data_IF_964980829803
#
_entry.id   IF_964980829803
#
_cell.length_a   1.000
_cell.length_b   1.000
_cell.length_c   1.000
_cell.angle_alpha   90.00
_cell.angle_beta   90.00
_cell.angle_gamma   90.00
#
_symmetry.space_group_name_H-M   'P 1'
#
loop_
_entity.id
_entity.type
_entity.pdbx_description
1 polymer ?
#
# COMPACT_ATOMS: atom_id res chain seq x y z
N UNK A 1 -8.34 -14.30 -5.53
CA UNK A 1 -7.67 -14.97 -4.21
C UNK A 1 -6.43 -14.39 -4.63
N UNK A 2 -6.21 -13.48 -3.63
CA UNK A 2 -4.59 -13.11 -3.27
C UNK A 2 -3.73 -14.27 -2.42
N UNK A 3 -3.52 -15.30 -3.19
CA UNK A 3 -2.84 -15.87 -2.11
C UNK A 3 -1.45 -15.55 -1.81
N UNK A 4 -1.25 -15.07 -0.46
CA UNK A 4 -0.16 -15.17 0.52
C UNK A 4 0.96 -15.38 0.04
N UNK A 5 2.04 -14.63 -0.55
CA UNK A 5 3.15 -15.62 -1.37
C UNK A 5 4.07 -16.21 -0.56
N UNK A 6 3.95 -15.82 0.67
CA UNK A 6 4.75 -16.49 2.20
C UNK A 6 4.43 -17.99 2.19
N UNK A 7 3.14 -18.19 1.79
CA UNK A 7 2.14 -19.77 1.71
C UNK A 7 2.73 -20.57 0.59
N UNK A 8 3.33 -20.29 -0.41
CA UNK A 8 3.66 -21.13 -1.62
C UNK A 8 5.63 -20.52 -1.63
N UNK A 9 5.87 -20.18 -0.48
CA UNK A 9 7.32 -19.34 -0.57
C UNK A 9 8.33 -19.66 -1.85
N UNK A 10 8.61 -20.91 -1.65
CA UNK A 10 9.56 -22.03 -2.52
C UNK A 10 9.81 -21.49 -4.16
N UNK A 11 8.21 -21.87 -3.90
CA UNK A 11 7.26 -21.43 -5.70
C UNK A 11 7.92 -20.28 -6.31
N UNK A 12 7.40 -19.23 -5.26
CA UNK A 12 7.16 -17.65 -5.57
C UNK A 12 9.08 -17.51 -5.42
N UNK A 13 9.90 -18.08 -4.27
CA UNK A 13 11.12 -17.46 -4.66
C UNK A 13 11.96 -18.25 -5.83
N UNK A 14 11.72 -19.30 -6.41
CA UNK A 14 12.52 -19.82 -7.59
C UNK A 14 11.98 -19.29 -8.93
N UNK A 15 10.60 -18.75 -8.71
CA UNK A 15 9.90 -18.24 -10.03
C UNK A 15 10.88 -16.98 -10.06
N UNK A 16 10.75 -16.10 -8.97
CA UNK A 16 11.28 -14.66 -8.72
C UNK A 16 12.39 -14.53 -9.37
N UNK A 17 13.79 -15.53 -8.97
CA UNK A 17 14.94 -15.56 -9.54
C UNK A 17 14.65 -16.08 -10.78
N UNK A 18 13.97 -16.51 -11.64
CA UNK A 18 14.22 -16.95 -12.53
C UNK A 18 13.68 -15.71 -13.52
N UNK A 19 12.91 -14.94 -12.82
CA UNK A 19 12.42 -13.51 -13.24
C UNK A 19 13.12 -12.59 -13.91
N UNK A 20 13.83 -12.16 -12.88
CA UNK A 20 14.80 -11.18 -12.65
C UNK A 20 16.34 -11.31 -13.06
N UNK A 21 16.67 -12.42 -13.32
CA UNK A 21 17.57 -13.18 -14.64
C UNK A 21 16.95 -12.78 -16.01
N UNK A 22 15.84 -12.51 -16.25
CA UNK A 22 15.55 -11.84 -17.41
C UNK A 22 15.14 -10.96 -17.79
N UNK A 23 14.90 -10.01 -16.49
CA UNK A 23 15.05 -8.57 -16.24
C UNK A 23 13.80 -8.42 -15.99
N UNK A 24 12.75 -9.16 -15.47
CA UNK A 24 11.15 -9.02 -15.05
C UNK A 24 11.49 -8.48 -13.94
N UNK A 25 10.20 -7.78 -13.58
CA UNK A 25 10.21 -6.90 -11.82
C UNK A 25 9.21 -7.88 -11.39
N UNK A 26 9.36 -8.43 -10.13
CA UNK A 26 8.67 -9.24 -9.36
C UNK A 26 8.28 -8.02 -8.20
N UNK A 27 6.60 -8.44 -7.99
CA UNK A 27 5.75 -7.63 -7.03
C UNK A 27 5.29 -8.81 -5.95
N UNK A 28 5.40 -8.75 -4.65
CA UNK A 28 4.11 -9.47 -4.40
C UNK A 28 3.41 -8.55 -3.57
N UNK A 29 1.91 -9.12 -3.03
CA UNK A 29 0.85 -8.20 -2.91
C UNK A 29 0.82 -9.42 -1.31
N UNK A 30 0.85 -8.88 -0.17
CA UNK A 30 1.22 -9.61 1.22
C UNK A 30 0.12 -9.13 2.08
N UNK A 31 -0.14 -9.82 3.08
CA UNK A 31 -0.30 -9.45 4.54
C UNK A 31 0.58 -8.94 5.47
N UNK A 32 2.38 -9.54 4.85
CA UNK A 32 3.47 -8.44 5.69
C UNK A 32 3.63 -9.38 6.56
N UNK A 33 2.62 -10.67 6.93
CA UNK A 33 3.08 -11.66 8.42
C UNK A 33 4.25 -12.40 8.00
N UNK A 34 5.72 -12.60 7.80
CA UNK A 34 6.38 -13.47 7.07
C UNK A 34 7.51 -13.25 8.09
N UNK A 35 8.26 -14.43 8.39
CA UNK A 35 9.47 -14.29 9.18
C UNK A 35 10.75 -13.91 8.48
N UNK A 36 11.67 -13.13 9.22
CA UNK A 36 12.66 -12.51 8.71
C UNK A 36 13.44 -13.17 7.50
N UNK A 37 13.75 -14.60 8.27
CA UNK A 37 14.23 -15.21 6.77
C UNK A 37 13.72 -15.19 5.46
N UNK A 38 12.94 -15.37 5.66
CA UNK A 38 11.92 -15.46 4.09
C UNK A 38 12.79 -14.54 3.43
N UNK A 39 12.07 -12.87 4.44
CA UNK A 39 12.32 -11.61 3.63
C UNK A 39 13.88 -11.75 2.88
N UNK A 40 14.83 -11.80 4.09
CA UNK A 40 16.10 -11.68 3.32
C UNK A 40 16.95 -12.67 2.37
N UNK A 41 15.58 -14.19 2.36
CA UNK A 41 16.08 -14.53 1.20
C UNK A 41 15.84 -14.36 -0.29
N UNK A 42 14.14 -13.65 -0.36
CA UNK A 42 13.86 -12.94 -1.38
C UNK A 42 13.89 -11.67 -1.69
N UNK A 43 14.13 -11.45 -1.18
CA UNK A 43 15.08 -9.28 -1.30
C UNK A 43 16.16 -9.52 -2.10
N UNK A 44 16.84 -9.93 -2.78
CA UNK A 44 17.45 -9.68 -3.72
C UNK A 44 16.60 -10.00 -5.22
N UNK A 45 15.54 -10.39 -5.02
CA UNK A 45 14.63 -10.62 -6.31
C UNK A 45 13.61 -10.08 -6.03
N UNK A 46 13.28 -9.41 -5.24
CA UNK A 46 12.01 -8.76 -5.00
C UNK A 46 11.96 -7.08 -4.94
N UNK A 47 11.28 -6.79 -6.18
CA UNK A 47 11.19 -5.06 -6.38
C UNK A 47 10.28 -4.09 -6.00
N UNK A 48 9.52 -4.84 -5.52
CA UNK A 48 8.00 -4.38 -4.88
C UNK A 48 7.25 -5.11 -4.07
N UNK A 49 6.90 -4.72 -3.04
CA UNK A 49 5.40 -5.05 -2.10
C UNK A 49 4.84 -3.95 -1.78
N UNK A 50 3.40 -4.54 -2.23
CA UNK A 50 2.07 -4.15 -1.40
C UNK A 50 1.78 -4.93 -0.70
N UNK A 51 1.74 -4.62 0.99
CA UNK A 51 1.45 -4.78 2.34
C UNK A 51 0.20 -4.51 3.06
N UNK A 52 -0.66 -5.18 3.01
CA UNK A 52 -2.09 -5.40 3.73
C UNK A 52 -1.36 -4.64 5.23
N UNK A 53 -1.31 -3.28 5.68
CA UNK A 53 -1.29 -2.98 7.05
C UNK A 53 -2.97 -2.78 7.54
N UNK A 54 -3.78 -4.09 7.57
CA UNK A 54 -4.87 -3.72 7.98
C UNK A 54 -5.46 -2.90 9.49
N UNK A 55 -4.58 -2.79 10.22
CA UNK A 55 -5.08 -2.18 11.11
C UNK A 55 -3.85 -1.10 12.23
N UNK A 56 -3.95 -0.62 12.87
CA UNK A 56 -2.91 0.01 13.74
C UNK A 56 -2.90 -0.06 15.59
N UNK A 57 -4.08 -1.23 15.56
CA UNK A 57 -4.42 -2.33 16.80
C UNK A 57 -3.71 -3.20 16.84
N UNK A 58 -3.23 -3.87 18.16
CA UNK A 58 -2.91 -5.55 17.82
C UNK A 58 -4.28 -6.17 18.33
N UNK A 59 -5.25 -5.60 18.79
CA UNK A 59 -6.74 -6.47 19.41
C UNK A 59 -7.61 -6.55 17.76
N UNK A 60 -7.25 -5.49 16.87
CA UNK A 60 -7.94 -5.94 15.68
C UNK A 60 -7.01 -7.14 15.27
N UNK A 61 -5.45 -7.01 15.14
CA UNK A 61 -5.00 -8.27 14.15
C UNK A 61 -5.58 -9.96 15.04
N UNK A 62 -5.32 -9.60 16.56
CA UNK A 62 -5.77 -10.83 16.91
C UNK A 62 -7.02 -11.22 17.08
N UNK A 63 -8.21 -10.59 17.05
CA UNK A 63 -9.55 -10.46 16.83
C UNK A 63 -9.81 -11.21 15.51
N UNK A 64 -9.85 -10.17 14.89
CA UNK A 64 -10.22 -10.28 12.97
C UNK A 64 -9.08 -11.06 12.01
N UNK A 65 -7.67 -11.33 12.39
CA UNK A 65 -6.68 -11.63 12.00
C UNK A 65 -6.00 -12.84 12.23
N UNK A 66 -6.20 -13.21 13.58
CA UNK A 66 -5.15 -14.35 14.39
C UNK A 66 -4.01 -13.95 14.37
N UNK A 67 -3.54 -12.86 14.25
CA UNK A 67 -1.66 -12.10 14.68
C UNK A 67 -1.55 -11.23 15.39
N UNK A 68 -0.59 -10.71 14.60
CA UNK A 68 -0.14 -9.37 15.54
C UNK A 68 0.39 -8.76 14.71
N UNK A 69 0.57 -6.97 15.34
CA UNK A 69 0.60 -6.20 14.17
C UNK A 69 2.07 -5.95 14.35
N UNK A 70 2.46 -6.04 15.39
CA UNK A 70 4.06 -5.52 15.34
C UNK A 70 4.90 -6.60 14.24
N UNK A 71 5.61 -7.83 14.18
CA UNK A 71 5.56 -8.42 13.13
C UNK A 71 5.50 -7.76 11.35
N UNK A 72 4.08 -7.46 11.46
CA UNK A 72 3.78 -6.39 9.70
C UNK A 72 4.43 -5.53 9.79
N UNK A 73 4.78 -4.64 11.12
CA UNK A 73 5.56 -3.33 11.02
C UNK A 73 6.95 -3.72 10.89
N UNK A 74 7.50 -4.76 11.67
CA UNK A 74 9.08 -5.21 11.42
C UNK A 74 9.47 -5.39 9.86
N UNK A 75 8.36 -6.44 9.26
CA UNK A 75 8.39 -6.60 7.57
C UNK A 75 8.36 -5.59 6.72
N UNK A 76 7.73 -4.62 7.09
CA UNK A 76 7.49 -3.01 6.61
C UNK A 76 8.73 -2.54 6.40
N UNK A 77 9.36 -2.13 7.41
CA UNK A 77 10.51 -1.46 8.17
C UNK A 77 11.96 -2.16 6.89
N UNK A 78 11.92 -3.23 7.38
CA UNK A 78 13.29 -3.99 6.83
C UNK A 78 12.91 -4.52 4.88
N UNK A 79 11.64 -4.61 4.64
CA UNK A 79 11.48 -3.99 3.45
C UNK A 79 12.21 -3.14 2.78
N UNK A 80 11.73 -2.18 3.33
CA UNK A 80 12.62 -0.49 3.11
C UNK A 80 14.16 -1.16 3.15
N UNK A 81 14.84 -1.56 4.45
CA UNK A 81 16.31 -1.10 4.92
C UNK A 81 16.90 -2.10 3.49
N UNK A 82 16.08 -2.80 3.29
CA UNK A 82 16.59 -4.30 1.87
C UNK A 82 16.64 -3.51 0.28
N UNK A 83 16.01 -2.08 0.41
CA UNK A 83 15.71 -1.49 -1.02
C UNK A 83 14.14 -1.69 -1.66
N UNK A 84 13.92 -2.96 -1.20
CA UNK A 84 12.12 -3.24 -1.86
C UNK A 84 11.70 -1.72 -1.65
N UNK A 85 10.72 -1.62 -2.64
CA UNK A 85 9.84 -0.18 -2.93
C UNK A 85 8.47 -0.97 -2.19
N UNK A 86 8.05 -0.31 -1.37
CA UNK A 86 6.60 -0.53 0.14
C UNK A 86 5.50 0.52 -0.33
N UNK A 87 4.70 -0.33 -1.21
CA UNK A 87 3.73 0.10 -0.86
C UNK A 87 2.61 -0.21 0.54
N UNK A 88 1.63 0.97 0.83
CA UNK A 88 0.58 0.25 2.14
C UNK A 88 -0.57 0.20 1.12
N UNK A 89 -1.33 -0.98 1.91
CA UNK A 89 -2.97 -0.84 1.95
C UNK A 89 -3.39 -1.19 3.24
N UNK A 90 -5.41 -0.48 3.43
CA UNK A 90 -5.65 -0.93 4.40
C UNK A 90 -7.08 -0.36 4.03
N UNK A 91 -7.59 -1.50 4.25
CA UNK A 91 -9.18 -1.74 4.01
C UNK A 91 -10.34 -1.01 5.54
N UNK A 92 -10.60 0.15 4.93
CA UNK A 92 -11.42 0.65 5.85
C UNK A 92 -12.79 0.16 6.36
N UNK A 93 -12.95 -0.34 7.52
CA UNK A 93 -13.97 -1.43 7.87
C UNK A 93 -14.47 -0.55 9.04
N UNK A 94 -15.90 0.13 8.53
CA UNK A 94 -17.05 0.61 9.69
C UNK A 94 -16.99 0.03 10.95
N UNK A 95 -16.74 1.07 12.16
CA UNK A 95 -16.33 0.44 13.60
C UNK A 95 -15.45 -0.81 13.83
N UNK A 96 -14.35 -0.70 13.45
CA UNK A 96 -13.33 -1.34 13.21
C UNK A 96 -12.27 -0.94 13.41
N UNK A 97 -11.84 -0.53 12.45
CA UNK A 97 -10.25 0.62 12.17
C UNK A 97 -10.62 1.67 11.58
N UNK A 98 -11.88 2.85 11.34
CA UNK A 98 -11.81 3.43 10.80
C UNK A 98 -11.97 5.11 11.85
N UNK A 99 -11.81 4.56 13.07
CA UNK A 99 -11.01 5.57 14.02
C UNK A 99 -10.19 6.53 13.80
N UNK A 100 -10.30 7.61 13.97
CA UNK A 100 -9.51 8.84 13.43
C UNK A 100 -7.76 9.20 14.00
N UNK A 101 -7.92 8.70 15.08
CA UNK A 101 -6.70 8.61 15.73
C UNK A 101 -6.27 7.38 16.01
N UNK A 102 -6.62 6.48 15.37
CA UNK A 102 -6.14 4.68 14.66
C UNK A 102 -4.95 4.89 13.02
N UNK A 103 -6.19 6.71 12.07
CA UNK A 103 -5.44 6.36 11.36
C UNK A 103 -4.53 7.50 12.00
N UNK A 104 -4.55 8.47 12.53
CA UNK A 104 -3.58 9.10 12.39
C UNK A 104 -2.33 8.71 13.21
N UNK A 105 -2.13 7.54 14.00
CA UNK A 105 -1.55 6.77 14.45
C UNK A 105 -0.54 5.91 13.17
N UNK A 106 -1.41 5.22 12.16
CA UNK A 106 -1.15 4.31 11.00
C UNK A 106 -0.38 5.66 10.05
N UNK A 107 -0.51 6.61 9.52
CA UNK A 107 -0.28 7.32 8.61
C UNK A 107 1.29 8.17 9.27
N UNK A 108 0.89 8.69 10.53
CA UNK A 108 2.64 8.81 11.36
C UNK A 108 3.55 7.81 11.31
N UNK A 109 3.10 6.57 11.49
CA UNK A 109 4.28 5.50 11.08
C UNK A 109 4.46 4.98 9.78
N UNK A 110 3.53 5.41 8.94
CA UNK A 110 4.10 5.28 7.58
C UNK A 110 5.19 6.39 6.96
N UNK A 111 4.64 7.81 7.48
CA UNK A 111 5.19 9.03 7.07
C UNK A 111 6.66 9.19 7.74
N UNK A 112 6.69 9.01 8.93
CA UNK A 112 7.89 8.70 9.16
C UNK A 112 9.01 7.73 9.20
N UNK A 113 8.17 6.90 9.83
CA UNK A 113 8.89 5.49 9.61
C UNK A 113 9.19 5.08 8.41
N UNK A 114 8.72 4.54 7.84
CA UNK A 114 8.53 4.75 5.83
C UNK A 114 9.37 5.17 5.07
N UNK A 115 8.77 6.41 5.40
CA UNK A 115 9.26 7.61 4.56
C UNK A 115 7.96 8.32 3.55
N UNK A 116 7.90 10.00 3.49
CA UNK A 116 6.87 10.29 2.91
C UNK A 116 6.43 10.05 1.85
N UNK A 117 7.54 9.71 0.78
CA UNK A 117 7.68 8.35 -0.74
C UNK A 117 6.39 7.22 -0.54
N UNK A 118 6.47 6.59 0.60
CA UNK A 118 5.78 5.26 0.73
C UNK A 118 4.34 5.47 0.40
N UNK A 119 3.50 5.11 -0.43
CA UNK A 119 2.09 5.32 -1.26
C UNK A 119 1.31 4.63 -0.49
N UNK A 120 0.35 4.98 0.74
CA UNK A 120 -1.03 4.31 1.28
C UNK A 120 -1.94 4.44 0.39
N UNK A 121 -2.27 3.14 0.25
CA UNK A 121 -3.69 2.84 -0.48
C UNK A 121 -4.64 2.42 0.48
N UNK A 122 -6.04 3.16 0.62
CA UNK A 122 -7.10 3.06 1.21
C UNK A 122 -8.23 2.47 0.73
N UNK A 123 -8.62 1.12 1.03
CA UNK A 123 -9.01 0.17 0.25
C UNK A 123 -10.56 0.59 0.69
N UNK A 124 -11.95 0.79 0.36
CA UNK A 124 -13.09 0.76 0.08
C UNK A 124 -13.59 -0.25 0.89
N UNK A 125 -14.37 -0.73 2.25
CA UNK A 125 -15.44 -2.11 2.29
C UNK A 125 -16.37 -2.36 1.82
N UNK A 126 -16.95 -2.78 1.30
CA UNK A 126 -18.15 -4.08 0.80
C UNK A 126 -18.23 -4.88 1.92
N UNK A 127 -19.88 -4.93 1.93
CA UNK A 127 -20.12 -6.00 3.28
C UNK A 127 -20.36 -7.40 2.21
N UNK A 128 -19.64 -8.17 2.55
CA UNK A 128 -19.71 -9.52 1.92
C UNK A 128 -19.17 -10.65 2.65
N UNK A 129 -19.22 -12.14 1.90
CA UNK A 129 -19.12 -13.04 2.60
C UNK A 129 -19.41 -13.18 4.08
N UNK A 130 -19.01 -13.39 5.04
CA UNK A 130 -19.34 -13.11 6.84
C UNK A 130 -19.61 -11.81 7.31
N UNK A 131 -18.76 -10.94 6.75
CA UNK A 131 -18.97 -9.55 7.45
C UNK A 131 -20.07 -8.86 7.17
N UNK A 132 -21.31 -8.71 7.41
CA UNK A 132 -22.16 -8.36 6.70
C UNK A 132 -23.28 -7.64 7.38
N UNK A 133 -22.55 -7.32 9.11
CA UNK A 133 -23.13 -6.46 9.62
C UNK A 133 -23.15 -5.42 9.82
N UNK A 134 -22.16 -4.61 9.02
CA UNK A 134 -21.74 -3.09 8.84
C UNK A 134 -22.23 -2.70 7.64
N UNK A 135 -21.83 -1.42 7.32
CA UNK A 135 -22.14 -0.96 6.07
C UNK A 135 -21.17 -0.57 5.29
N UNK A 136 -21.08 -0.69 3.91
CA UNK A 136 -20.06 0.06 2.58
C UNK A 136 -19.42 1.37 3.35
N UNK A 137 -18.02 1.39 3.44
CA UNK A 137 -17.78 2.65 4.40
C UNK A 137 -18.08 3.60 3.70
N UNK A 138 -18.08 4.60 4.56
CA UNK A 138 -18.74 5.87 3.91
C UNK A 138 -17.59 6.68 3.07
N UNK A 139 -17.88 7.44 1.72
CA UNK A 139 -17.28 8.29 1.34
C UNK A 139 -16.77 9.55 2.33
N UNK A 140 -16.71 9.68 3.46
CA UNK A 140 -16.62 11.04 4.06
C UNK A 140 -15.43 10.39 4.89
N UNK A 141 -16.03 9.16 5.19
CA UNK A 141 -14.10 8.05 5.96
C UNK A 141 -13.40 8.14 4.90
N UNK A 142 -13.61 7.37 4.10
CA UNK A 142 -12.29 7.33 3.11
C UNK A 142 -11.27 8.85 3.09
N UNK A 143 -12.19 9.99 2.60
CA UNK A 143 -12.05 11.59 2.17
C UNK A 143 -11.14 11.84 3.97
N UNK A 144 -11.52 11.49 4.71
CA UNK A 144 -10.98 11.93 6.09
C UNK A 144 -9.43 11.14 6.34
N UNK A 145 -9.63 9.61 6.50
CA UNK A 145 -8.50 9.04 5.59
C UNK A 145 -7.11 9.66 5.14
N UNK A 146 -7.49 9.77 4.04
CA UNK A 146 -6.76 10.70 2.92
C UNK A 146 -6.43 12.14 3.54
N UNK A 147 -6.74 12.56 4.16
CA UNK A 147 -6.73 13.88 4.63
C UNK A 147 -5.75 13.46 5.91
N UNK A 148 -5.80 12.99 6.73
CA UNK A 148 -4.91 12.27 7.46
C UNK A 148 -3.74 12.11 7.37
N UNK A 149 -3.53 10.79 6.20
CA UNK A 149 -2.45 10.15 5.21
C UNK A 149 -1.93 11.85 4.63
N UNK A 150 -1.93 12.60 4.06
CA UNK A 150 -2.02 14.18 3.60
C UNK A 150 -1.00 14.95 5.02
N UNK A 151 -2.13 15.36 5.74
CA UNK A 151 -1.46 15.62 7.18
C UNK A 151 -0.41 15.12 7.83
N UNK A 152 -0.13 13.98 7.70
CA UNK A 152 0.81 13.32 8.23
C UNK A 152 2.30 13.33 7.50
N UNK A 153 2.65 14.24 6.24
CA UNK A 153 3.27 14.11 5.38
C UNK A 153 3.81 13.44 3.76
N UNK A 154 2.61 12.24 4.13
CA UNK A 154 2.49 11.18 2.70
C UNK A 154 2.27 12.31 1.07
N UNK A 155 3.08 11.62 0.27
CA UNK A 155 3.22 12.40 -0.86
C UNK A 155 2.06 11.58 -1.48
N UNK A 156 1.67 10.72 -1.60
CA UNK A 156 0.82 9.39 -2.15
C UNK A 156 -0.44 9.16 -1.31
N UNK A 157 -1.48 9.67 -1.67
CA UNK A 157 -2.32 8.42 -0.48
C UNK A 157 -3.92 8.57 -1.57
N UNK A 158 -4.11 7.10 -1.48
CA UNK A 158 -4.95 6.84 -3.01
C UNK A 158 -6.24 6.28 -2.53
N UNK A 159 -7.18 6.89 -2.79
CA UNK A 159 -8.99 5.87 -2.21
C UNK A 159 -9.03 4.95 -3.29
N UNK A 160 -9.04 3.83 -3.31
CA UNK A 160 -9.64 2.51 -4.00
C UNK A 160 -10.92 2.40 -3.87
N UNK A 161 -11.24 1.05 -4.68
CA UNK A 161 -12.76 0.99 -4.43
C UNK A 161 -13.69 1.75 -4.89
N UNK A 162 -13.43 2.90 -5.31
CA UNK A 162 -14.49 4.43 -5.88
C UNK A 162 -14.08 4.79 -7.16
N UNK A 163 -14.25 4.32 -7.92
CA UNK A 163 -14.24 4.40 -9.73
C UNK A 163 -15.00 5.83 -9.82
N UNK A 164 -14.10 6.67 -10.44
CA UNK A 164 -14.35 8.30 -10.57
C UNK A 164 -14.18 9.20 -9.63
N UNK A 165 -13.67 8.48 -8.64
CA UNK A 165 -13.04 9.87 -7.07
C UNK A 165 -12.23 10.58 -7.82
N UNK A 166 -11.98 11.56 -7.56
CA UNK A 166 -10.25 11.85 -7.59
C UNK A 166 -9.15 11.09 -6.71
N UNK A 167 -9.80 10.55 -6.10
CA UNK A 167 -8.70 9.67 -4.96
C UNK A 167 -8.03 8.66 -5.78
N UNK A 168 -8.31 8.09 -7.06
CA UNK A 168 -7.54 7.36 -7.01
C UNK A 168 -6.08 7.63 -8.25
N UNK A 169 -6.20 8.80 -8.75
CA UNK A 169 -5.00 9.74 -9.61
C UNK A 169 -4.00 10.05 -8.84
N UNK A 170 -3.05 9.73 -9.91
CA UNK A 170 -1.22 10.11 -8.85
C UNK A 170 -1.50 12.08 -9.47
N UNK A 171 -1.42 12.74 -8.46
CA UNK A 171 -0.79 13.88 -8.33
C UNK A 171 0.80 14.35 -8.33
N UNK A 172 1.51 14.99 -8.92
CA UNK A 172 2.83 15.65 -8.23
C UNK A 172 2.39 16.38 -7.02
N UNK A 173 3.55 15.84 -6.26
CA UNK A 173 3.65 15.94 -4.71
C UNK A 173 3.96 17.37 -4.53
N UNK A 174 4.61 18.37 -5.76
CA UNK A 174 5.22 19.68 -5.34
C UNK A 174 4.12 20.32 -6.23
N UNK A 175 3.64 20.06 -7.97
CA UNK A 175 3.02 21.31 -8.14
C UNK A 175 1.73 20.77 -8.18
N UNK A 176 0.93 19.99 -8.03
CA UNK A 176 -0.51 19.84 -7.91
C UNK A 176 -0.87 18.91 -9.80
N UNK A 177 0.37 18.47 -10.39
CA UNK A 177 -0.36 18.75 -11.77
C UNK A 177 -0.59 17.58 -12.04
N UNK A 178 -2.04 16.48 -12.89
CA UNK A 178 -2.28 15.58 -13.13
C UNK A 178 -1.12 14.86 -13.86
N UNK A 179 -0.66 13.82 -13.13
CA UNK A 179 0.57 12.32 -13.72
C UNK A 179 -0.06 11.16 -13.96
N UNK A 180 -1.02 10.89 -13.61
CA UNK A 180 -1.65 9.41 -13.97
C UNK A 180 -3.52 9.93 -13.91
N UNK A 181 -3.70 9.42 -14.99
CA UNK A 181 -5.33 9.66 -14.43
C UNK A 181 -5.82 8.11 -14.54
N UNK A 182 -6.26 7.43 -13.61
CA UNK A 182 -7.22 6.55 -13.43
C UNK A 182 -8.67 6.63 -12.96
N UNK A 183 -9.07 5.45 -13.98
CA UNK A 183 -10.80 5.28 -13.46
C UNK A 183 -10.85 3.63 -13.15
N UNK A 184 -10.78 3.50 -11.94
CA UNK A 184 -11.05 2.18 -11.65
C UNK A 184 -9.63 1.31 -11.75
N UNK A 185 -10.00 0.09 -12.73
CA UNK A 185 -8.74 -0.78 -13.17
C UNK A 185 -8.05 -0.03 -14.53
N UNK A 186 -8.32 1.14 -14.85
CA UNK A 186 -7.71 1.51 -16.27
C UNK A 186 -6.92 3.12 -16.09
N UNK A 187 -5.58 2.76 -16.62
CA UNK A 187 -5.24 4.11 -16.67
C UNK A 187 -5.35 5.17 -18.12
N UNK A 188 -6.49 5.70 -18.10
CA UNK A 188 -6.55 7.00 -19.13
C UNK A 188 -5.54 7.75 -19.79
N UNK A 189 -4.64 7.87 -18.83
CA UNK A 189 -3.22 9.20 -19.24
C UNK A 189 -2.25 8.86 -18.17
N UNK A 190 -0.63 8.61 -19.44
CA UNK A 190 0.08 9.05 -17.92
C UNK A 190 0.97 10.40 -19.10
N UNK A 191 1.45 11.12 -18.31
CA UNK A 191 2.49 12.03 -18.64
C UNK A 191 3.56 12.60 -17.51
N UNK A 192 3.74 11.21 -16.63
CA UNK A 192 5.12 10.91 -16.01
C UNK A 192 6.69 11.22 -17.46
N UNK A 193 7.50 11.78 -17.40
CA UNK A 193 8.34 12.01 -18.67
C UNK A 193 9.57 11.94 -18.04
N UNK A 194 10.28 10.85 -17.74
CA UNK A 194 11.58 9.97 -18.17
C UNK A 194 11.46 10.61 -15.87
N UNK A 195 10.41 9.64 -15.25
CA UNK A 195 10.53 9.53 -13.86
C UNK A 195 10.21 10.94 -13.10
N UNK A 196 9.96 12.00 -14.19
CA UNK A 196 9.65 13.20 -13.50
C UNK A 196 7.88 14.19 -14.05
N UNK A 197 7.54 15.01 -12.91
CA UNK A 197 6.75 15.61 -13.60
C UNK A 197 7.01 16.52 -14.69
N UNK A 198 6.20 16.69 -16.00
CA UNK A 198 6.67 17.44 -16.91
C UNK A 198 6.70 18.87 -16.74
N UNK A 199 5.66 19.44 -15.83
CA UNK A 199 5.48 20.81 -15.54
C UNK A 199 6.41 21.49 -14.60
N UNK A 200 6.78 21.12 -13.46
CA UNK A 200 7.71 21.39 -12.57
C UNK A 200 9.17 20.34 -12.38
N UNK A 201 9.66 19.41 -12.90
CA UNK A 201 10.87 18.46 -13.15
C UNK A 201 10.93 17.69 -12.17
N UNK A 202 9.79 17.53 -11.09
CA UNK A 202 10.51 17.29 -9.59
C UNK A 202 10.46 15.77 -9.70
N UNK A 203 10.86 14.95 -9.22
CA UNK A 203 11.37 13.20 -9.75
C UNK A 203 10.17 12.89 -8.49
N UNK A 204 9.98 11.41 -9.36
CA UNK A 204 8.67 10.87 -8.43
C UNK A 204 9.18 9.74 -8.13
N UNK A 205 8.77 9.37 -7.26
CA UNK A 205 9.06 7.88 -6.17
C UNK A 205 8.15 6.36 -7.44
N UNK A 206 9.56 5.45 -7.50
CA UNK A 206 8.54 4.27 -7.99
C UNK A 206 9.64 3.72 -9.21
N UNK A 207 9.10 2.55 -9.78
CA UNK A 207 9.87 1.36 -10.45
C UNK A 207 9.73 1.30 -11.69
N UNK A 208 10.72 2.20 -12.61
CA UNK A 208 10.07 1.99 -14.14
C UNK A 208 9.05 3.26 -14.56
N UNK A 209 9.64 4.58 -13.70
CA UNK A 209 8.69 5.74 -14.31
C UNK A 209 9.25 6.28 -15.17
#
# INVERSE_FOLDING_TARGET
TYTEPTIYFEFAFETAKIAHARGLKNVFVSNGYMPPEALDMIAPYLDAANVDLKAFTDDFYRVQCGARLNPVKETLRRMKAAGVMVEVTTLIIPGLNDAPDELQQLAAFLSEGLGPDTPWHISRFHPTYQLTDRSVTPMDTLRGARDIGQAAGLRYVYMGNVPGEQGESTLCHQCGEMLIERWGFQVRRNRIDSGCCPKCRTELSGIGM
#
